data_IF_893427612830
#
_entry.id   IF_893427612830
#
_cell.length_a   1.000
_cell.length_b   1.000
_cell.length_c   1.000
_cell.angle_alpha   90.00
_cell.angle_beta   90.00
_cell.angle_gamma   90.00
#
_symmetry.space_group_name_H-M   'P 1'
#
loop_
_entity.id
_entity.type
_entity.pdbx_description
1 polymer ?
#
# COMPACT_ATOMS: atom_id res chain seq x y z
N UNK A 1 10.01 1.00 -20.11
CA UNK A 1 10.58 1.93 -19.23
C UNK A 1 10.40 2.05 -18.50
N UNK A 2 9.00 2.24 -18.18
CA UNK A 2 8.21 2.68 -16.53
C UNK A 2 7.58 1.07 -16.37
N UNK A 3 7.42 0.39 -16.82
CA UNK A 3 6.04 -0.73 -16.55
C UNK A 3 7.33 -1.61 -15.86
N UNK A 4 8.35 -2.27 -16.48
CA UNK A 4 9.10 -3.45 -15.36
C UNK A 4 9.84 -2.30 -14.03
N UNK A 5 9.66 -1.39 -14.24
CA UNK A 5 10.22 -0.20 -12.80
C UNK A 5 8.83 -0.17 -12.00
N UNK A 6 7.62 -0.38 -12.16
CA UNK A 6 6.32 0.03 -11.45
C UNK A 6 6.22 -1.48 -10.91
N UNK A 7 6.67 -2.91 -11.65
CA UNK A 7 6.47 -4.03 -11.04
C UNK A 7 7.97 -4.39 -10.00
N UNK A 8 9.25 -3.80 -10.45
CA UNK A 8 10.22 -3.90 -9.13
C UNK A 8 9.66 -3.18 -7.57
N UNK A 9 8.73 -2.27 -7.52
CA UNK A 9 8.55 -2.34 -6.56
C UNK A 9 7.90 -3.12 -5.68
N UNK A 10 6.87 -4.21 -6.31
CA UNK A 10 6.59 -4.95 -5.42
C UNK A 10 7.43 -6.34 -5.15
N UNK A 11 8.52 -6.41 -6.09
CA UNK A 11 9.54 -7.23 -5.79
C UNK A 11 10.46 -6.97 -4.41
N UNK A 12 10.55 -5.44 -4.77
CA UNK A 12 11.31 -4.73 -3.96
C UNK A 12 10.77 -5.08 -2.16
N UNK A 13 9.77 -4.44 -1.98
CA UNK A 13 8.92 -4.59 -1.22
C UNK A 13 8.34 -6.17 -0.45
N UNK A 14 8.61 -6.71 -1.30
CA UNK A 14 8.22 -8.33 -1.06
C UNK A 14 9.43 -9.11 -0.02
N UNK A 15 10.46 -8.39 -0.61
CA UNK A 15 11.68 -8.32 0.06
C UNK A 15 12.61 -8.05 1.50
N UNK A 16 12.03 -6.93 1.44
CA UNK A 16 11.43 -5.92 2.72
C UNK A 16 10.66 -6.64 3.43
N UNK A 17 9.60 -6.97 3.31
CA UNK A 17 8.98 -7.16 4.33
C UNK A 17 9.14 -8.34 4.88
N UNK A 18 10.14 -9.23 4.90
CA UNK A 18 10.82 -10.69 5.45
C UNK A 18 11.54 -10.41 6.49
N UNK A 19 12.19 -9.16 6.39
CA UNK A 19 13.26 -8.36 7.26
C UNK A 19 12.47 -7.34 8.27
N UNK A 20 11.66 -6.93 8.28
CA UNK A 20 10.99 -5.64 8.83
C UNK A 20 10.50 -6.36 10.45
N UNK A 21 11.41 -6.47 11.38
CA UNK A 21 11.48 -6.70 12.31
C UNK A 21 11.82 -6.04 13.61
N UNK A 22 11.12 -6.14 14.61
CA UNK A 22 11.66 -5.35 16.05
C UNK A 22 12.80 -5.35 16.73
N UNK A 23 13.29 -4.41 17.38
CA UNK A 23 14.61 -4.37 18.13
C UNK A 23 13.94 -4.36 19.39
N UNK A 24 15.46 -5.62 19.87
CA UNK A 24 15.61 -5.27 21.61
C UNK A 24 16.33 -4.24 22.30
N UNK A 25 16.25 -3.93 23.30
CA UNK A 25 16.81 -3.47 24.14
C UNK A 25 17.63 -3.77 25.53
N UNK A 26 18.93 -3.92 25.47
CA UNK A 26 19.46 -4.21 26.78
C UNK A 26 19.17 -3.54 28.17
N UNK A 27 19.36 -3.71 29.31
CA UNK A 27 18.45 -3.00 30.18
C UNK A 27 19.14 -3.99 31.36
N UNK A 28 18.56 -4.70 32.10
CA UNK A 28 18.90 -5.25 32.87
C UNK A 28 18.66 -7.18 32.98
N UNK A 29 19.22 -8.00 34.13
CA UNK A 29 18.83 -9.54 33.79
C UNK A 29 17.41 -9.36 34.55
N UNK A 30 16.26 -8.81 34.60
CA UNK A 30 15.02 -8.89 35.45
C UNK A 30 14.19 -8.27 34.00
N UNK A 31 14.33 -7.57 32.83
CA UNK A 31 13.31 -7.29 32.04
C UNK A 31 13.85 -7.67 30.79
N UNK A 32 12.88 -8.10 29.90
CA UNK A 32 12.86 -7.72 28.75
C UNK A 32 12.43 -6.75 27.28
N UNK A 33 13.49 -5.86 26.96
CA UNK A 33 12.66 -4.83 26.40
C UNK A 33 12.55 -5.01 24.96
N UNK A 34 11.89 -4.86 24.31
CA UNK A 34 12.29 -4.80 22.46
C UNK A 34 10.33 -4.26 22.29
N UNK A 35 10.73 -3.65 20.86
CA UNK A 35 9.66 -3.30 20.18
C UNK A 35 8.65 -4.25 19.09
N UNK A 36 7.92 -3.75 18.73
CA UNK A 36 7.12 -4.62 17.43
C UNK A 36 7.24 -3.72 16.21
N UNK A 37 7.00 -4.17 15.50
CA UNK A 37 6.62 -3.81 13.68
C UNK A 37 4.94 -4.06 13.86
N UNK A 38 3.82 -3.40 13.72
CA UNK A 38 2.35 -3.67 13.71
C UNK A 38 1.86 -2.63 12.62
N UNK A 39 1.13 -3.12 11.93
CA UNK A 39 0.22 -2.42 10.55
C UNK A 39 -0.84 -1.74 11.58
N UNK A 40 -0.94 -0.27 10.43
CA UNK A 40 -1.67 0.53 11.15
C UNK A 40 -3.40 0.42 10.49
N UNK A 41 -3.23 -0.73 9.69
CA UNK A 41 -4.66 -1.08 9.29
C UNK A 41 -4.90 -0.64 7.96
N UNK A 42 -6.18 0.15 8.08
CA UNK A 42 -6.43 0.49 6.25
C UNK A 42 -6.12 1.63 6.50
N UNK A 43 -5.27 1.79 5.32
CA UNK A 43 -4.88 3.02 4.62
C UNK A 43 -5.37 3.69 3.34
N UNK A 44 -5.72 4.68 3.44
CA UNK A 44 -6.67 5.63 2.22
C UNK A 44 -5.06 6.13 1.56
N UNK A 45 -5.25 5.61 0.14
CA UNK A 45 -4.36 6.11 -0.59
C UNK A 45 -4.51 6.91 -1.77
N UNK A 46 -4.26 8.40 -1.94
CA UNK A 46 -4.70 9.26 -3.10
C UNK A 46 -3.31 9.12 -3.82
N UNK A 47 -3.45 8.90 -5.33
CA UNK A 47 -2.41 9.10 -6.31
C UNK A 47 -2.79 9.95 -7.29
N UNK A 48 -1.49 10.98 -7.75
CA UNK A 48 -1.75 11.90 -9.33
C UNK A 48 -1.29 11.15 -10.38
N UNK A 49 -2.03 11.68 -11.49
CA UNK A 49 -2.47 11.21 -12.65
C UNK A 49 -0.70 11.19 -14.19
N UNK A 50 0.01 11.70 -13.24
CA UNK A 50 1.30 12.02 -13.90
C UNK A 50 2.22 11.20 -14.34
N UNK A 51 2.40 10.00 -13.61
CA UNK A 51 2.72 8.33 -13.89
C UNK A 51 1.83 7.41 -13.19
N UNK A 52 0.58 7.27 -13.38
CA UNK A 52 -0.52 6.67 -12.56
C UNK A 52 0.16 5.46 -12.16
N UNK A 53 0.33 4.00 -13.28
CA UNK A 53 0.38 3.14 -12.69
C UNK A 53 1.48 2.68 -11.63
N UNK A 54 2.98 3.87 -11.69
CA UNK A 54 3.74 3.64 -11.42
C UNK A 54 4.23 4.57 -9.81
N UNK A 55 3.01 5.51 -9.41
CA UNK A 55 2.60 6.15 -8.62
C UNK A 55 1.47 5.41 -7.94
N UNK A 56 0.63 4.97 -8.07
CA UNK A 56 -0.06 3.35 -7.75
C UNK A 56 0.68 2.47 -6.97
N UNK A 57 1.36 1.76 -7.71
CA UNK A 57 2.90 1.02 -7.26
C UNK A 57 3.72 1.27 -5.85
N UNK A 58 3.98 2.66 -6.05
CA UNK A 58 4.69 3.05 -4.84
C UNK A 58 4.03 3.24 -3.66
N UNK A 59 2.44 3.12 -3.67
CA UNK A 59 2.26 3.81 -2.58
C UNK A 59 1.40 1.89 -2.19
N UNK A 60 0.62 1.53 -2.63
CA UNK A 60 0.41 -0.08 -2.87
C UNK A 60 1.26 -1.33 -2.31
N UNK A 61 2.50 -1.23 -2.85
CA UNK A 61 3.42 -2.25 -2.51
C UNK A 61 3.89 -1.95 -0.92
N UNK A 62 4.56 -0.93 -0.06
CA UNK A 62 4.85 -1.11 0.97
C UNK A 62 3.08 -0.99 1.88
N UNK A 63 2.30 -0.67 1.29
CA UNK A 63 1.37 -0.59 1.84
C UNK A 63 0.72 -2.28 2.54
N UNK A 64 0.91 -3.04 1.39
CA UNK A 64 0.43 -4.38 2.04
C UNK A 64 1.85 -5.17 2.21
N UNK A 65 3.27 -4.96 2.07
CA UNK A 65 4.23 -5.33 2.47
C UNK A 65 4.41 -5.78 4.41
N UNK A 66 3.58 -4.04 4.41
CA UNK A 66 3.88 -3.87 5.63
C UNK A 66 2.34 -4.26 6.65
N UNK A 67 1.53 -5.48 6.00
CA UNK A 67 0.46 -5.77 6.50
C UNK A 67 -0.49 -5.27 6.51
N UNK A 68 -0.52 -3.98 6.14
CA UNK A 68 -1.92 -3.06 5.68
C UNK A 68 -2.95 -3.35 5.02
N UNK A 69 -4.52 -2.96 4.70
CA UNK A 69 -4.73 -3.29 3.27
C UNK A 69 -5.01 -1.75 3.31
N UNK A 70 -5.40 -1.74 1.87
CA UNK A 70 -5.64 -0.53 1.14
C UNK A 70 -6.50 -0.05 0.09
N UNK A 71 -7.01 1.42 0.70
CA UNK A 71 -8.19 2.17 -0.62
C UNK A 71 -7.51 2.71 -1.23
N UNK A 72 -7.38 2.26 -2.40
CA UNK A 72 -6.61 3.11 -3.84
C UNK A 72 -8.12 4.12 -4.30
N UNK A 73 -7.60 5.36 -4.38
CA UNK A 73 -8.13 6.19 -5.54
C UNK A 73 -7.09 6.82 -5.92
N UNK A 74 -6.97 6.36 -7.46
CA UNK A 74 -6.58 7.68 -8.45
C UNK A 74 -6.74 8.41 -9.29
N UNK A 75 -6.38 9.43 -9.77
CA UNK A 75 -6.61 10.43 -10.54
C UNK A 75 -7.59 9.99 -11.10
N UNK A 76 -8.65 10.77 -11.16
CA UNK A 76 -9.42 10.76 -12.66
C UNK A 76 -9.24 10.85 -13.78
N UNK A 77 -8.27 11.76 -14.12
CA UNK A 77 -7.64 11.68 -15.52
C UNK A 77 -6.92 10.68 -15.88
N UNK A 78 -6.75 9.68 -14.90
CA UNK A 78 -6.00 8.56 -15.65
C UNK A 78 -5.81 7.06 -14.70
N UNK A 79 -7.40 6.44 -14.40
CA UNK A 79 -7.71 5.52 -13.57
C UNK A 79 -7.45 3.72 -13.86
N UNK A 80 -7.40 4.13 -15.07
CA UNK A 80 -7.77 2.54 -15.73
C UNK A 80 -6.62 1.91 -15.36
N UNK A 81 -5.52 2.47 -15.40
CA UNK A 81 -4.48 1.35 -14.81
C UNK A 81 -4.11 1.03 -13.57
N UNK A 82 -4.69 1.45 -12.54
CA UNK A 82 -5.13 1.39 -10.58
C UNK A 82 -6.04 0.19 -11.25
N UNK A 83 -6.94 0.01 -11.63
CA UNK A 83 -8.19 -0.63 -12.24
C UNK A 83 -7.61 -1.80 -12.44
N UNK A 84 -7.11 -1.93 -13.50
CA UNK A 84 -5.74 -3.23 -13.84
C UNK A 84 -4.93 -3.65 -13.30
N UNK A 85 -4.43 -2.93 -12.12
CA UNK A 85 -4.07 -3.40 -11.09
C UNK A 85 -4.66 -4.38 -9.74
N UNK A 86 -5.93 -3.28 -9.67
CA UNK A 86 -6.65 -4.10 -8.90
C UNK A 86 -7.12 -5.62 -9.06
N UNK A 87 -7.86 -5.83 -10.74
CA UNK A 87 -7.98 -7.21 -11.63
C UNK A 87 -6.81 -8.21 -10.90
N UNK A 88 -5.38 -7.70 -11.62
CA UNK A 88 -4.00 -8.61 -11.16
C UNK A 88 -3.64 -8.94 -9.36
N UNK A 89 -4.51 -8.08 -9.32
CA UNK A 89 -4.08 -8.38 -7.36
C UNK A 89 -4.90 -9.56 -7.25
N UNK A 90 -5.96 -9.83 -7.48
CA UNK A 90 -6.85 -10.57 -7.24
C UNK A 90 -6.62 -12.05 -8.55
N UNK A 91 -5.67 -11.94 -9.64
CA UNK A 91 -5.39 -13.01 -10.10
C UNK A 91 -3.86 -13.61 -9.48
N UNK A 92 -3.18 -12.52 -8.17
CA UNK A 92 -2.52 -12.71 -7.91
C UNK A 92 -2.91 -13.75 -6.24
N UNK A 93 -3.82 -14.09 -6.19
CA UNK A 93 -4.15 -14.95 -5.08
C UNK A 93 -4.62 -13.64 -3.45
N UNK A 94 -4.42 -12.29 -3.92
CA UNK A 94 -4.53 -11.18 -2.84
C UNK A 94 -6.08 -11.76 -2.40
N UNK A 95 -6.13 -11.46 -1.00
CA UNK A 95 -7.48 -11.96 -0.33
C UNK A 95 -8.45 -10.39 -1.05
N UNK A 96 -9.66 -11.12 -1.16
CA UNK A 96 -10.55 -9.76 -1.11
C UNK A 96 -10.61 -8.75 -0.20
N UNK A 97 -10.75 -7.34 -0.66
CA UNK A 97 -10.97 -6.53 0.54
C UNK A 97 -9.39 -6.07 0.91
N UNK A 98 -8.54 -7.11 0.61
CA UNK A 98 -7.47 -6.18 1.20
C UNK A 98 -6.41 -5.15 0.45
N UNK A 99 -7.10 -4.72 -1.20
CA UNK A 99 -6.85 -3.73 -1.54
C UNK A 99 -7.90 -3.62 -2.36
N UNK A 100 -8.59 -2.25 -2.36
CA UNK A 100 -9.59 -1.98 -2.88
C UNK A 100 -9.11 -0.82 -3.87
N UNK A 101 -9.81 -0.27 -4.79
CA UNK A 101 -9.15 0.52 -5.90
C UNK A 101 -10.78 1.39 -5.86
N UNK A 102 -11.12 2.52 -6.06
CA UNK A 102 -12.17 3.75 -5.82
C UNK A 102 -12.00 4.56 -6.48
N UNK A 103 -13.17 4.61 -7.70
CA UNK A 103 -12.81 5.81 -8.82
C UNK A 103 -13.61 7.28 -8.30
N UNK A 104 -13.08 8.41 -8.81
CA UNK A 104 -13.70 9.37 -8.41
C UNK A 104 -12.98 10.64 -8.45
N UNK A 105 -13.78 11.86 -8.17
CA UNK A 105 -12.62 13.36 -8.15
C UNK A 105 -12.46 13.63 -6.68
N UNK A 106 -11.62 13.87 -6.76
CA UNK A 106 -11.06 14.74 -5.58
C UNK A 106 -12.23 15.16 -4.62
N UNK A 107 -12.81 16.13 -5.23
CA UNK A 107 -13.63 16.57 -4.08
C UNK A 107 -15.00 15.94 -3.34
N UNK A 108 -14.56 14.51 -4.34
CA UNK A 108 -15.70 13.68 -3.76
C UNK A 108 -15.32 12.29 -2.80
N UNK A 109 -14.45 11.57 -3.89
CA UNK A 109 -14.07 10.05 -3.64
C UNK A 109 -12.78 10.51 -2.75
N UNK A 110 -12.17 11.26 -3.01
CA UNK A 110 -11.05 12.34 -1.81
C UNK A 110 -11.41 12.53 -0.57
N UNK A 111 -12.34 13.35 -0.51
CA UNK A 111 -12.57 13.62 0.38
C UNK A 111 -12.91 13.07 1.46
N UNK A 112 -13.65 12.35 0.91
CA UNK A 112 -14.60 11.28 1.58
C UNK A 112 -13.74 10.61 2.54
N UNK A 113 -12.22 10.07 1.93
CA UNK A 113 -11.31 9.31 2.27
C UNK A 113 -10.53 9.83 3.74
N UNK A 114 -10.59 11.07 2.87
CA UNK A 114 -9.48 12.30 4.19
C UNK A 114 -10.13 12.27 5.72
N UNK A 115 -11.44 12.44 5.41
CA UNK A 115 -12.69 12.71 6.42
C UNK A 115 -13.12 11.27 7.27
N UNK A 116 -12.45 10.05 6.67
CA UNK A 116 -12.90 9.07 7.43
C UNK A 116 -11.84 8.48 8.66
N UNK A 117 -13.15 8.45 9.67
CA UNK A 117 -12.49 8.63 11.20
C UNK A 117 -12.91 6.77 11.51
#
# INVERSE_FOLDING_TARGET
MLIPRASHNFEFFAEVCQQMNGKTYPVDDKMLNYTLVQPVGVCALVSPWNVPFMTATWKVAPCLALGNTAVLKMSELSPLTADRLGELALEAGIPAGVLNVVQGYGATAGDALVRHS
#
